data_IF_198430686468
#
_entry.id   IF_198430686468
#
_cell.length_a   1.000
_cell.length_b   1.000
_cell.length_c   1.000
_cell.angle_alpha   90.00
_cell.angle_beta   90.00
_cell.angle_gamma   90.00
#
_symmetry.space_group_name_H-M   'P 1'
#
loop_
_entity.id
_entity.type
_entity.pdbx_description
1 polymer ?
#
# COMPACT_ATOMS: atom_id res chain seq x y z
N UNK A 1 9.03 8.74 -11.97
CA UNK A 1 10.47 7.99 -11.29
C UNK A 1 11.80 7.90 -11.87
N UNK A 2 12.69 9.51 -11.17
CA UNK A 2 13.75 9.25 -11.65
C UNK A 2 15.15 7.67 -11.03
N UNK A 3 16.06 8.04 -11.92
CA UNK A 3 16.63 6.99 -11.87
C UNK A 3 17.92 7.54 -11.74
N UNK A 4 18.90 6.88 -10.17
CA UNK A 4 20.63 7.30 -10.40
C UNK A 4 21.13 5.97 -9.88
N UNK A 5 22.24 6.19 -10.60
CA UNK A 5 23.38 4.98 -10.02
C UNK A 5 23.49 4.88 -8.85
N UNK A 6 24.41 3.54 -8.13
CA UNK A 6 25.13 3.66 -7.27
C UNK A 6 26.20 4.86 -6.94
N UNK A 7 27.26 5.00 -8.32
CA UNK A 7 27.82 6.10 -8.33
C UNK A 7 27.64 7.42 -8.24
N UNK A 8 25.92 7.29 -8.43
CA UNK A 8 25.50 8.84 -9.04
C UNK A 8 25.08 9.16 -7.42
N UNK A 9 24.69 8.13 -6.11
CA UNK A 9 24.39 8.48 -5.06
C UNK A 9 25.50 8.86 -4.22
N UNK A 10 26.46 8.19 -4.60
CA UNK A 10 27.67 8.08 -3.52
C UNK A 10 28.15 9.72 -3.83
N UNK A 11 28.02 10.02 -4.92
CA UNK A 11 29.12 11.38 -5.61
C UNK A 11 28.41 12.47 -5.11
N UNK A 12 26.98 12.31 -5.06
CA UNK A 12 26.11 13.14 -5.08
C UNK A 12 24.87 13.20 -4.21
N UNK A 13 25.25 12.71 -3.36
CA UNK A 13 23.97 12.36 -2.34
C UNK A 13 23.41 13.23 -1.90
N UNK A 14 23.14 14.52 -1.85
CA UNK A 14 22.68 15.95 -2.05
C UNK A 14 21.83 15.61 -2.41
N UNK A 15 21.96 15.84 -3.88
CA UNK A 15 21.15 15.83 -5.47
C UNK A 15 20.00 14.61 -4.89
N UNK A 16 20.52 13.49 -5.09
CA UNK A 16 19.41 12.14 -4.73
C UNK A 16 18.57 12.04 -3.60
N UNK A 17 18.67 12.65 -2.33
CA UNK A 17 17.97 13.09 -1.20
C UNK A 17 17.04 14.07 -1.99
N UNK A 18 17.38 14.89 -2.19
CA UNK A 18 16.31 15.89 -2.70
C UNK A 18 15.48 15.76 -3.82
N UNK A 19 15.90 14.65 -4.78
CA UNK A 19 15.37 14.31 -5.77
C UNK A 19 14.07 13.12 -4.61
N UNK A 20 14.51 12.62 -3.72
CA UNK A 20 13.78 11.77 -3.26
C UNK A 20 12.81 12.29 -2.16
N UNK A 21 12.68 12.94 -1.25
CA UNK A 21 12.09 14.17 -0.88
C UNK A 21 10.82 14.81 -2.21
N UNK A 22 10.83 14.68 -3.09
CA UNK A 22 9.97 14.89 -3.86
C UNK A 22 8.82 13.61 -4.49
N UNK A 23 9.40 12.67 -4.68
CA UNK A 23 9.01 11.66 -4.92
C UNK A 23 10.07 10.27 -4.85
N UNK A 24 9.54 9.16 -5.01
CA UNK A 24 10.50 7.94 -4.87
C UNK A 24 11.27 8.15 -5.98
N UNK A 25 12.39 7.59 -5.59
CA UNK A 25 13.52 7.05 -7.04
C UNK A 25 14.43 6.10 -6.99
N UNK A 26 14.73 5.46 -7.71
CA UNK A 26 15.33 4.27 -8.15
C UNK A 26 16.87 4.44 -8.04
N UNK A 27 17.52 3.51 -6.98
CA UNK A 27 18.91 3.22 -7.40
C UNK A 27 19.49 2.07 -8.21
N UNK A 28 19.97 2.18 -9.33
CA UNK A 28 20.42 1.23 -10.26
C UNK A 28 21.40 0.63 -9.74
N UNK A 29 21.81 -0.94 -10.44
CA UNK A 29 23.49 -1.35 -10.29
C UNK A 29 23.79 -1.99 -11.72
N UNK A 30 24.82 -1.81 -12.75
CA UNK A 30 24.48 -2.85 -13.56
C UNK A 30 23.55 -2.04 -14.77
N UNK A 31 22.94 -1.22 -14.38
CA UNK A 31 21.78 -0.41 -15.39
C UNK A 31 20.66 -0.82 -14.68
N UNK A 32 19.87 -2.07 -13.84
CA UNK A 32 19.25 -2.33 -13.20
C UNK A 32 19.01 -1.76 -12.26
N UNK A 33 17.50 -1.74 -12.27
CA UNK A 33 16.65 -0.91 -10.31
C UNK A 33 16.97 -1.98 -9.63
N UNK A 34 18.29 -1.44 -8.64
CA UNK A 34 18.19 -2.76 -7.57
C UNK A 34 17.19 -2.11 -5.85
N UNK A 35 16.85 -1.44 -6.06
CA UNK A 35 16.37 0.05 -4.66
C UNK A 35 15.78 1.03 -4.82
N UNK A 36 15.06 1.11 -4.06
CA UNK A 36 14.34 2.85 -3.96
C UNK A 36 14.69 3.69 -2.69
N UNK A 37 15.29 4.75 -3.06
CA UNK A 37 14.80 5.98 -1.62
C UNK A 37 13.49 6.40 -1.75
N UNK A 38 13.24 6.91 -0.79
CA UNK A 38 12.13 7.55 -0.47
C UNK A 38 12.36 8.09 1.00
N UNK A 39 11.34 9.07 1.41
CA UNK A 39 11.16 9.60 2.71
C UNK A 39 10.84 8.57 3.27
N UNK A 40 11.34 8.31 4.56
CA UNK A 40 10.89 7.35 5.91
C UNK A 40 9.08 7.25 6.13
N UNK A 41 8.70 8.64 6.03
CA UNK A 41 7.13 8.46 5.85
C UNK A 41 6.54 8.14 4.92
N UNK A 42 6.86 8.14 3.65
CA UNK A 42 6.17 7.66 2.75
C UNK A 42 6.35 5.96 2.39
N UNK A 43 7.59 5.59 3.05
CA UNK A 43 8.27 4.27 3.55
C UNK A 43 7.02 3.22 4.23
N UNK A 44 6.34 4.47 5.95
CA UNK A 44 6.03 3.60 6.62
C UNK A 44 4.23 3.89 5.95
N UNK A 45 3.80 4.69 5.41
CA UNK A 45 2.74 5.02 4.48
C UNK A 45 2.47 3.71 3.26
N UNK A 46 3.27 3.72 2.90
CA UNK A 46 3.22 2.03 1.87
C UNK A 46 3.53 0.97 2.92
N UNK A 47 4.15 0.88 3.96
CA UNK A 47 3.98 -0.42 4.57
C UNK A 47 2.43 -0.36 5.28
N UNK A 48 2.06 0.51 5.40
CA UNK A 48 0.38 0.79 6.09
C UNK A 48 -0.85 0.05 5.50
N UNK A 49 -0.56 0.43 4.26
CA UNK A 49 -1.33 0.24 3.17
C UNK A 49 -0.93 -1.41 2.55
N UNK A 50 0.16 -2.09 3.13
CA UNK A 50 0.34 -3.55 2.59
C UNK A 50 -0.52 -4.55 3.51
N UNK A 51 -1.36 -5.29 2.72
CA UNK A 51 -2.29 -5.86 3.02
C UNK A 51 -3.68 -5.20 3.47
N UNK A 52 -5.19 -4.67 2.56
CA UNK A 52 -5.82 -4.36 3.03
C UNK A 52 -6.58 -5.39 3.93
N UNK A 53 -6.79 -6.49 3.50
CA UNK A 53 -7.54 -7.45 4.18
C UNK A 53 -7.54 -7.74 5.37
N UNK A 54 -8.54 -7.57 6.38
CA UNK A 54 -8.64 -7.69 7.69
C UNK A 54 -9.42 -8.47 8.03
N UNK A 55 -8.95 -9.55 8.46
CA UNK A 55 -9.88 -10.70 9.29
C UNK A 55 -10.21 -10.29 10.65
N UNK A 56 -11.60 -10.90 11.02
CA UNK A 56 -12.22 -10.64 12.51
C UNK A 56 -12.63 -11.74 12.93
N UNK A 57 -12.65 -12.21 13.88
CA UNK A 57 -13.06 -13.72 14.86
C UNK A 57 -14.71 -13.16 15.07
N UNK A 58 -15.61 -13.97 15.55
CA UNK A 58 -16.57 -13.49 15.93
C UNK A 58 -16.77 -12.65 17.22
N UNK A 59 -17.57 -11.75 17.39
CA UNK A 59 -17.46 -10.33 17.73
C UNK A 59 -16.44 -9.46 17.89
N UNK A 60 -15.22 -9.46 16.86
CA UNK A 60 -14.38 -8.58 16.87
C UNK A 60 -14.11 -7.90 15.69
N UNK A 61 -15.44 -7.76 14.99
CA UNK A 61 -15.62 -6.88 14.10
C UNK A 61 -15.81 -5.41 14.42
N UNK A 62 -15.37 -4.39 13.67
CA UNK A 62 -15.54 -3.21 14.55
C UNK A 62 -16.81 -2.54 14.38
N UNK A 63 -17.33 -1.78 15.12
CA UNK A 63 -19.05 -1.83 15.19
C UNK A 63 -19.42 -1.07 13.55
N UNK A 64 -18.58 0.12 13.09
CA UNK A 64 -18.62 0.69 11.92
C UNK A 64 -18.54 -0.48 11.11
N UNK A 65 -17.98 -1.40 10.66
CA UNK A 65 -17.74 -1.98 9.90
C UNK A 65 -18.88 -3.16 9.79
N UNK A 66 -19.69 -3.25 10.94
CA UNK A 66 -20.71 -4.24 10.83
C UNK A 66 -22.11 -3.41 10.45
N UNK A 67 -22.33 -2.15 10.81
CA UNK A 67 -23.09 -1.39 10.34
C UNK A 67 -22.97 -0.96 8.72
N UNK A 68 -21.95 -0.74 8.48
CA UNK A 68 -21.91 -1.23 6.86
C UNK A 68 -22.33 -2.46 6.02
N UNK A 69 -21.66 -3.55 6.89
CA UNK A 69 -22.16 -4.94 5.73
C UNK A 69 -23.71 -4.94 5.78
N UNK A 70 -23.44 -5.33 7.47
CA UNK A 70 -24.52 -6.46 7.34
C UNK A 70 -26.36 -6.40 6.46
N UNK A 71 -26.55 -4.43 6.35
CA UNK A 71 -27.76 -4.64 5.43
C UNK A 71 -27.64 -4.96 4.44
N UNK A 72 -26.19 -5.05 3.97
CA UNK A 72 -26.04 -5.85 2.36
C UNK A 72 -26.31 -7.45 2.34
N UNK A 73 -25.84 -7.51 3.30
CA UNK A 73 -25.69 -9.30 3.37
C UNK A 73 -26.89 -9.82 3.87
N UNK A 74 -27.61 -9.11 4.67
CA UNK A 74 -28.93 -9.64 4.59
C UNK A 74 -30.29 -9.37 3.43
N UNK A 75 -29.51 -8.56 2.44
CA UNK A 75 -30.18 -8.15 0.93
C UNK A 75 -29.96 -9.55 0.37
N UNK A 76 -28.59 -9.50 -0.16
CA UNK A 76 -27.99 -10.92 -0.75
C UNK A 76 -28.67 -12.05 0.20
N UNK A 77 -28.76 -12.25 0.83
CA UNK A 77 -29.35 -14.12 1.47
C UNK A 77 -30.68 -13.81 1.08
N UNK A 78 -31.42 -12.81 1.07
CA UNK A 78 -32.73 -12.60 0.83
C UNK A 78 -32.97 -13.03 -0.81
N UNK A 79 -32.18 -12.34 -1.63
CA UNK A 79 -31.86 -12.73 -3.29
C UNK A 79 -31.47 -14.27 -3.33
N UNK A 80 -30.68 -14.93 -2.76
CA UNK A 80 -30.29 -15.80 -2.67
C UNK A 80 -31.55 -17.45 -2.65
N UNK A 81 -32.04 -16.44 -1.39
CA UNK A 81 -33.25 -17.45 -1.04
C UNK A 81 -34.84 -17.72 -2.21
N UNK A 82 -34.22 -16.17 -2.93
CA UNK A 82 -35.47 -16.31 -3.94
C UNK A 82 -35.41 -16.63 -5.02
N UNK A 83 -33.86 -16.76 -5.73
CA UNK A 83 -32.76 -17.62 -6.74
C UNK A 83 -33.21 -19.47 -6.31
N UNK A 84 -33.11 -20.13 -5.26
CA UNK A 84 -33.61 -21.06 -5.21
C UNK A 84 -35.06 -21.99 -5.08
N UNK A 85 -35.91 -20.76 -5.10
CA UNK A 85 -36.78 -21.37 -5.45
C UNK A 85 -37.68 -21.31 -6.48
#
# INVERSE_FOLDING_TARGET
MQKFTTVDLLRDIKTVTMAADRQPVAITQHRKPRYVLMTYDEFEAMKSRSDPRRVFGPNEAPKELVDIIMPELDRLIEEGREADG
#
